data_IF_837042319341
#
_entry.id   IF_837042319341
#
_cell.length_a   1.000
_cell.length_b   1.000
_cell.length_c   1.000
_cell.angle_alpha   90.00
_cell.angle_beta   90.00
_cell.angle_gamma   90.00
#
_symmetry.space_group_name_H-M   'P 1'
#
loop_
_entity.id
_entity.type
_entity.pdbx_description
1 polymer ?
#
# COMPACT_ATOMS: atom_id res chain seq x y z
N UNK A 1 32.61 -25.53 44.03
CA UNK A 1 31.49 -25.40 43.04
C UNK A 1 32.18 -25.13 41.87
N UNK A 2 32.52 -25.45 40.95
CA UNK A 2 33.08 -25.04 39.91
C UNK A 2 31.98 -24.36 38.62
N UNK A 3 32.18 -23.10 38.68
CA UNK A 3 30.67 -22.29 38.12
C UNK A 3 30.69 -22.97 36.54
N UNK A 4 29.36 -23.11 36.36
CA UNK A 4 28.89 -23.52 35.00
C UNK A 4 30.35 -22.80 33.67
N UNK A 5 30.64 -23.23 33.28
CA UNK A 5 31.36 -22.21 31.81
C UNK A 5 30.05 -21.61 30.97
N UNK A 6 30.51 -20.34 30.84
CA UNK A 6 29.65 -19.63 30.11
C UNK A 6 28.91 -20.19 28.86
N UNK A 7 29.77 -21.25 28.46
CA UNK A 7 29.69 -22.29 26.89
C UNK A 7 28.93 -22.68 27.84
N UNK A 8 28.28 -23.68 28.86
CA UNK A 8 27.77 -25.21 28.83
C UNK A 8 26.25 -24.16 29.44
N UNK A 9 26.57 -22.54 29.47
CA UNK A 9 24.51 -22.32 29.99
C UNK A 9 24.25 -21.85 28.68
N UNK A 10 25.24 -21.49 27.50
CA UNK A 10 24.74 -21.34 25.87
C UNK A 10 24.00 -22.79 25.16
N UNK A 11 24.87 -23.93 25.47
CA UNK A 11 24.36 -24.83 24.84
C UNK A 11 22.89 -25.72 25.47
N UNK A 12 22.57 -25.36 26.63
CA UNK A 12 21.65 -26.01 27.35
C UNK A 12 20.66 -24.90 27.73
N UNK A 13 20.24 -23.67 26.91
CA UNK A 13 19.17 -22.67 27.06
C UNK A 13 18.45 -23.40 26.56
N UNK A 14 17.23 -23.86 27.34
CA UNK A 14 15.76 -24.55 26.98
C UNK A 14 15.28 -24.20 25.70
N UNK A 15 14.80 -24.52 24.69
CA UNK A 15 13.78 -24.22 23.81
C UNK A 15 12.96 -23.09 24.05
N UNK A 16 12.16 -23.36 24.99
CA UNK A 16 11.23 -22.58 25.35
C UNK A 16 11.61 -21.17 25.57
N UNK A 17 12.71 -20.97 26.29
CA UNK A 17 13.36 -19.26 26.41
C UNK A 17 13.76 -18.93 25.12
N UNK A 18 14.25 -19.83 23.72
CA UNK A 18 14.53 -19.19 22.67
C UNK A 18 13.43 -18.86 22.17
N UNK A 19 12.41 -19.91 22.31
CA UNK A 19 10.59 -19.37 21.69
C UNK A 19 10.45 -18.08 22.11
N UNK A 20 10.34 -17.62 23.70
CA UNK A 20 9.87 -16.77 24.50
C UNK A 20 10.46 -15.22 23.60
N UNK A 21 12.12 -15.57 23.62
CA UNK A 21 12.90 -14.21 23.11
C UNK A 21 12.65 -13.79 21.61
N UNK A 22 12.17 -14.51 20.50
CA UNK A 22 11.39 -15.13 19.50
C UNK A 22 10.49 -14.22 19.43
N UNK A 23 9.60 -14.55 20.55
CA UNK A 23 8.09 -14.16 20.30
C UNK A 23 8.04 -12.51 20.85
N UNK A 24 9.06 -12.62 21.98
CA UNK A 24 9.07 -10.89 22.12
C UNK A 24 9.15 -9.70 21.53
N UNK A 25 10.12 -10.85 20.10
CA UNK A 25 11.18 -9.64 19.40
C UNK A 25 10.11 -9.72 18.27
N UNK A 26 8.99 -10.75 18.09
CA UNK A 26 8.05 -10.23 16.85
C UNK A 26 7.31 -9.20 17.62
N UNK A 27 6.43 -9.15 19.07
CA UNK A 27 5.66 -8.40 19.83
C UNK A 27 6.22 -7.04 19.39
N UNK A 28 7.40 -6.80 19.29
CA UNK A 28 7.88 -5.34 19.98
C UNK A 28 7.35 -4.73 18.78
N UNK A 29 7.73 -4.51 17.67
CA UNK A 29 7.68 -3.89 16.70
C UNK A 29 6.49 -4.12 15.83
N UNK A 30 5.50 -4.93 15.95
CA UNK A 30 4.18 -5.00 15.65
C UNK A 30 3.26 -4.08 16.76
N UNK A 31 4.24 -3.72 18.21
CA UNK A 31 3.28 -2.48 19.20
C UNK A 31 3.70 -1.25 18.88
N UNK A 32 5.09 -1.13 18.62
CA UNK A 32 5.97 0.35 18.32
C UNK A 32 6.97 -0.38 16.97
N UNK A 33 6.38 0.03 15.41
CA UNK A 33 7.39 0.02 14.43
C UNK A 33 8.79 0.50 14.83
N UNK A 34 10.01 -0.56 14.67
CA UNK A 34 11.06 0.43 14.39
C UNK A 34 11.74 1.36 13.53
N UNK A 35 10.96 1.03 12.07
CA UNK A 35 11.10 1.81 11.04
C UNK A 35 12.67 1.11 10.24
N UNK A 36 12.90 0.03 10.54
CA UNK A 36 14.22 -0.14 10.21
C UNK A 36 14.36 -0.33 8.37
N UNK A 37 15.92 0.29 8.04
CA UNK A 37 15.45 0.54 6.62
C UNK A 37 15.32 -0.47 5.50
N UNK A 38 14.34 -0.62 4.52
CA UNK A 38 13.51 -1.04 3.52
C UNK A 38 14.17 -0.98 2.57
N UNK A 39 14.73 -1.25 1.75
CA UNK A 39 15.17 -1.10 0.78
C UNK A 39 13.72 -1.19 -0.51
N UNK A 40 13.58 0.46 -0.78
CA UNK A 40 12.65 0.52 -1.73
C UNK A 40 12.84 0.56 -3.29
N UNK A 41 12.12 -0.49 -3.97
CA UNK A 41 12.24 -0.83 -5.03
C UNK A 41 11.78 0.02 -6.31
N UNK A 42 11.91 -0.20 -7.67
CA UNK A 42 12.23 0.50 -8.75
C UNK A 42 10.59 0.98 -8.70
N UNK A 43 9.78 -0.05 -8.64
CA UNK A 43 8.20 0.21 -8.93
C UNK A 43 7.59 1.54 -8.17
N UNK A 44 7.93 0.80 -6.99
CA UNK A 44 7.81 2.01 -5.75
C UNK A 44 7.49 3.47 -5.74
N UNK A 45 9.84 3.64 -5.86
CA UNK A 45 9.76 4.87 -7.06
C UNK A 45 9.23 5.59 -8.14
N UNK A 46 9.09 4.74 -9.09
CA UNK A 46 7.73 5.34 -9.89
C UNK A 46 6.59 5.24 -9.36
N UNK A 47 5.88 4.79 -8.84
CA UNK A 47 4.73 5.51 -7.97
C UNK A 47 4.62 6.59 -7.20
N UNK A 48 5.71 6.96 -6.48
CA UNK A 48 5.95 7.60 -5.53
C UNK A 48 5.92 8.92 -6.94
N UNK A 49 7.12 9.18 -7.69
CA UNK A 49 7.42 10.11 -8.41
C UNK A 49 6.49 10.54 -9.53
N UNK A 50 5.33 9.70 -9.83
CA UNK A 50 4.43 9.85 -10.61
C UNK A 50 3.56 10.66 -9.65
N UNK A 51 3.06 10.65 -8.27
CA UNK A 51 2.44 11.21 -7.29
C UNK A 51 3.09 12.80 -7.11
N UNK A 52 4.24 12.68 -7.30
CA UNK A 52 5.42 13.87 -6.96
C UNK A 52 5.05 14.79 -8.31
N UNK A 53 4.95 14.64 -9.59
CA UNK A 53 5.06 15.15 -10.54
C UNK A 53 3.31 15.84 -10.88
N UNK A 54 2.67 15.20 -10.13
CA UNK A 54 0.83 16.16 -9.74
C UNK A 54 1.12 17.75 -9.51
N UNK A 55 1.00 18.34 -10.77
CA UNK A 55 0.90 19.63 -9.95
C UNK A 55 -0.16 20.18 -9.44
N UNK A 56 -0.32 21.45 -8.51
CA UNK A 56 -0.87 21.52 -7.69
C UNK A 56 -3.01 21.94 -8.29
N UNK A 57 -3.76 21.65 -7.94
CA UNK A 57 -4.79 21.69 -8.47
C UNK A 57 -5.72 20.73 -9.31
N UNK A 58 -4.52 19.14 -9.30
CA UNK A 58 -4.55 17.86 -9.87
C UNK A 58 -5.90 17.22 -9.64
N UNK A 59 -6.70 16.73 -10.29
CA UNK A 59 -7.58 15.93 -9.98
C UNK A 59 -7.32 14.43 -10.20
N UNK A 60 -7.61 13.65 -9.24
CA UNK A 60 -7.46 12.00 -9.46
C UNK A 60 -8.34 11.68 -9.02
N UNK A 61 -8.73 10.30 -9.46
CA UNK A 61 -9.58 9.47 -9.82
C UNK A 61 -9.04 8.25 -8.57
N UNK A 62 -9.60 7.32 -7.54
CA UNK A 62 -9.05 6.27 -6.97
C UNK A 62 -10.27 5.74 -6.96
N UNK A 63 -9.67 4.67 -7.65
CA UNK A 63 -10.58 3.25 -7.92
C UNK A 63 -10.34 2.03 -7.20
N UNK A 64 -10.62 2.14 -5.70
CA UNK A 64 -10.29 1.36 -4.54
C UNK A 64 -10.48 -0.15 -4.64
N UNK A 65 -10.14 -1.05 -3.82
CA UNK A 65 -10.39 -1.99 -4.26
C UNK A 65 -11.97 -2.70 -3.81
N UNK A 66 -11.94 -4.14 -3.33
CA UNK A 66 -13.15 -4.40 -2.42
C UNK A 66 -13.06 -4.90 -1.63
N UNK A 67 -14.07 -5.53 -0.47
CA UNK A 67 -13.35 -5.50 0.58
C UNK A 67 -12.50 -6.95 1.27
N UNK A 68 -12.93 -8.03 0.24
CA UNK A 68 -12.34 -9.30 0.11
C UNK A 68 -11.00 -9.33 -0.21
N UNK A 69 -10.36 -8.05 -0.68
CA UNK A 69 -9.10 -7.90 -1.37
C UNK A 69 -8.23 -6.99 -0.39
N UNK A 70 -8.91 -6.11 0.43
CA UNK A 70 -8.45 -4.82 1.04
C UNK A 70 -7.46 -5.34 1.99
N UNK A 71 -7.31 -6.52 2.53
CA UNK A 71 -6.34 -7.01 3.57
C UNK A 71 -4.68 -6.68 3.24
N UNK A 72 -4.65 -7.12 1.18
CA UNK A 72 -3.65 -7.16 0.82
C UNK A 72 -3.20 -5.79 0.57
N UNK A 73 -4.07 -5.58 -0.04
CA UNK A 73 -3.88 -3.80 -0.42
C UNK A 73 -3.71 -2.68 0.81
N UNK A 74 -3.81 -2.74 1.87
CA UNK A 74 -4.04 -1.91 2.91
C UNK A 74 -3.38 -0.90 3.27
N UNK A 75 -2.03 -1.47 3.26
CA UNK A 75 -0.91 -0.73 3.29
C UNK A 75 -0.33 0.39 2.41
N UNK A 76 -0.46 -0.28 1.17
CA UNK A 76 -0.01 0.42 -0.45
C UNK A 76 -1.33 1.74 -0.44
N UNK A 77 -2.56 1.25 -0.02
CA UNK A 77 -4.10 2.03 0.05
C UNK A 77 -3.54 3.30 0.94
N UNK A 78 -3.54 2.91 2.04
CA UNK A 78 -3.17 4.11 3.49
C UNK A 78 -1.84 4.77 2.69
N UNK A 79 -0.42 4.40 2.51
CA UNK A 79 0.69 4.78 2.29
C UNK A 79 -0.28 6.49 1.02
N UNK A 80 -0.71 5.54 0.19
CA UNK A 80 -0.84 5.95 -1.02
C UNK A 80 -1.90 7.64 -1.31
N UNK A 81 -3.23 7.31 -0.02
CA UNK A 81 -3.72 8.31 0.69
C UNK A 81 -2.84 9.54 1.58
N UNK A 82 -2.03 9.19 2.45
CA UNK A 82 -1.15 10.02 3.34
C UNK A 82 -0.17 10.71 2.56
N UNK A 83 0.18 10.46 0.92
CA UNK A 83 0.70 10.87 0.12
C UNK A 83 0.14 12.11 -0.53
N UNK A 84 -1.06 11.85 -1.00
CA UNK A 84 -1.81 12.39 -1.79
C UNK A 84 -2.58 13.44 -1.15
N UNK A 85 -3.12 13.05 0.23
CA UNK A 85 -3.47 14.22 1.21
C UNK A 85 -2.38 15.26 1.44
N UNK A 86 -1.23 14.71 1.61
CA UNK A 86 -0.26 15.83 1.73
C UNK A 86 0.35 16.94 0.80
N UNK A 87 -0.04 16.51 -0.66
CA UNK A 87 -0.66 17.49 -1.77
C UNK A 87 -1.64 18.11 -2.15
N UNK A 88 -1.57 19.52 -2.26
CA UNK A 88 -2.39 20.22 -3.38
C UNK A 88 -3.06 19.88 -4.48
N UNK A 89 -3.74 19.00 -4.10
CA UNK A 89 -4.59 17.73 -5.10
C UNK A 89 -6.03 17.53 -4.74
N UNK A 90 -6.88 17.13 -5.73
CA UNK A 90 -8.02 16.79 -5.13
C UNK A 90 -8.51 16.03 -5.65
N UNK A 91 -9.13 14.84 -4.80
CA UNK A 91 -9.72 13.27 -4.86
C UNK A 91 -10.92 12.81 -5.20
N UNK A 92 -11.24 12.42 -6.29
CA UNK A 92 -12.19 11.36 -6.08
C UNK A 92 -12.12 10.32 -6.10
N UNK A 93 -12.85 9.63 -5.53
CA UNK A 93 -13.10 8.08 -4.72
C UNK A 93 -14.13 7.29 -5.48
N UNK A 94 -13.81 6.45 -6.12
CA UNK A 94 -14.72 4.98 -6.33
C UNK A 94 -14.32 4.17 -6.09
N UNK A 95 -15.87 2.98 -5.73
CA UNK A 95 -15.59 1.81 -5.06
C UNK A 95 -16.01 0.86 -6.70
N UNK A 96 -15.11 0.15 -6.69
CA UNK A 96 -15.33 -0.95 -7.92
C UNK A 96 -17.10 -2.19 -7.68
N UNK A 97 -17.01 -1.94 -6.41
CA UNK A 97 -18.64 -2.85 -6.29
C UNK A 97 -18.92 -2.59 -5.02
N UNK A 98 -20.28 -2.95 -4.57
CA UNK A 98 -21.19 -2.35 -3.10
C UNK A 98 -20.19 -2.70 -2.03
N UNK A 99 -19.27 -3.34 -2.06
CA UNK A 99 -18.76 -3.35 -0.43
C UNK A 99 -17.52 -2.50 -0.11
N UNK A 100 -17.25 -1.99 -1.24
CA UNK A 100 -15.95 -0.69 -1.33
C UNK A 100 -16.27 0.48 -0.67
N UNK A 101 -17.87 0.61 -0.26
CA UNK A 101 -18.06 1.91 1.05
C UNK A 101 -17.16 1.38 1.96
N UNK A 102 -17.10 0.27 2.60
CA UNK A 102 -16.78 -0.28 4.12
C UNK A 102 -15.54 0.29 4.13
N UNK A 103 -14.78 0.02 2.63
CA UNK A 103 -13.40 -0.09 2.41
C UNK A 103 -13.20 1.47 2.21
N UNK A 104 -13.49 2.31 2.08
CA UNK A 104 -13.70 3.53 1.85
C UNK A 104 -13.48 4.58 3.06
N UNK A 105 -14.33 3.64 3.91
CA UNK A 105 -14.67 4.99 5.58
C UNK A 105 -13.40 4.03 6.40
N UNK A 106 -12.74 2.86 6.11
CA UNK A 106 -11.87 1.83 6.88
C UNK A 106 -10.77 3.08 6.00
N UNK A 107 -10.45 3.17 5.16
CA UNK A 107 -9.22 4.15 4.67
C UNK A 107 -9.26 5.25 5.21
N UNK A 108 -10.58 6.43 5.43
CA UNK A 108 -10.50 7.44 5.65
C UNK A 108 -9.68 7.80 7.42
N UNK A 109 -10.74 6.18 7.94
CA UNK A 109 -10.02 6.40 9.64
C UNK A 109 -9.01 6.42 10.05
N UNK A 110 -8.29 5.31 9.40
CA UNK A 110 -7.02 5.64 9.62
C UNK A 110 -5.75 6.50 8.73
N UNK A 111 -6.24 7.19 8.22
CA UNK A 111 -5.57 8.15 7.72
C UNK A 111 -5.98 9.54 7.76
N UNK A 112 -7.04 9.42 8.55
CA UNK A 112 -7.83 10.93 9.09
C UNK A 112 -6.86 12.01 8.39
N UNK A 113 -7.78 12.55 6.95
CA UNK A 113 -7.80 13.59 5.80
C UNK A 113 -7.91 15.19 6.55
N UNK A 114 -8.86 15.10 8.09
CA UNK A 114 -8.11 16.29 8.71
C UNK A 114 -7.10 17.01 9.47
N UNK A 115 -6.12 15.55 10.03
CA UNK A 115 -4.69 15.65 10.16
C UNK A 115 -3.87 16.67 8.63
N UNK A 116 -4.72 16.57 7.64
CA UNK A 116 -4.03 17.55 6.26
C UNK A 116 -4.75 18.62 6.29
N UNK A 117 -5.79 19.00 6.53
CA UNK A 117 -6.20 20.38 6.83
C UNK A 117 -7.61 20.40 5.59
N UNK A 118 -7.94 18.61 4.87
CA UNK A 118 -8.41 18.45 4.03
C UNK A 118 -10.03 18.49 4.21
N UNK A 119 -10.84 19.24 3.84
CA UNK A 119 -12.56 19.43 3.70
C UNK A 119 -13.20 18.65 2.63
N UNK A 120 -14.37 17.41 3.13
CA UNK A 120 -14.84 16.85 2.67
C UNK A 120 -16.11 17.95 1.32
N UNK A 121 -16.20 17.25 -0.13
CA UNK A 121 -16.42 18.05 -0.96
C UNK A 121 -15.71 19.44 -1.25
N UNK A 122 -15.12 19.60 -0.99
CA UNK A 122 -13.66 20.90 -1.20
C UNK A 122 -12.42 19.60 -1.37
N UNK A 123 -11.71 19.50 -1.08
CA UNK A 123 -10.91 18.19 -1.09
C UNK A 123 -10.74 17.25 -1.66
N UNK A 124 -11.79 16.48 -1.31
CA UNK A 124 -12.58 14.99 -1.42
C UNK A 124 -13.64 15.21 -1.43
N UNK A 125 -14.02 13.75 -2.70
CA UNK A 125 -15.86 13.14 -2.25
C UNK A 125 -15.60 11.84 -2.57
N UNK A 126 -16.83 11.07 -2.85
CA UNK A 126 -17.07 9.82 -3.02
C UNK A 126 -18.14 9.53 -3.98
N UNK A 127 -17.67 9.17 -5.18
CA UNK A 127 -18.97 8.77 -5.89
C UNK A 127 -20.02 7.31 -5.33
N UNK A 128 -19.44 6.44 -4.57
CA UNK A 128 -19.72 5.49 -4.26
C UNK A 128 -19.49 4.45 -5.69
N UNK A 129 -20.59 3.38 -5.65
CA UNK A 129 -20.46 2.35 -6.63
C UNK A 129 -21.05 2.59 -7.43
N UNK A 130 -20.78 2.74 -8.77
CA UNK A 130 -21.93 2.67 -9.89
C UNK A 130 -22.10 1.50 -10.99
N UNK A 131 -22.65 0.45 -10.62
CA UNK A 131 -22.96 -0.47 -11.42
C UNK A 131 -22.97 -0.61 -12.99
N UNK A 132 -22.36 -2.06 -13.47
CA UNK A 132 -22.16 -1.56 -15.43
C UNK A 132 -20.76 -1.91 -15.48
N UNK A 133 -19.80 -1.93 -14.42
CA UNK A 133 -18.12 -2.47 -14.60
C UNK A 133 -17.21 -1.48 -15.76
N UNK A 134 -17.06 -1.95 -17.06
CA UNK A 134 -16.21 -1.12 -18.24
C UNK A 134 -17.63 -0.47 -18.45
N UNK A 135 -19.00 -0.62 -18.80
CA UNK A 135 -20.09 0.39 -19.08
C UNK A 135 -20.09 1.50 -18.07
N UNK A 136 -19.74 1.72 -16.67
CA UNK A 136 -20.08 2.85 -16.01
C UNK A 136 -18.31 3.17 -15.82
N UNK A 137 -16.77 3.04 -15.89
CA UNK A 137 -15.66 3.32 -16.34
C UNK A 137 -15.90 4.38 -17.42
N UNK A 138 -17.16 3.67 -18.49
CA UNK A 138 -16.90 5.01 -19.88
C UNK A 138 -18.27 5.73 -19.56
N UNK A 139 -19.38 5.62 -18.68
CA UNK A 139 -20.17 6.57 -18.70
C UNK A 139 -19.40 7.77 -17.84
N UNK A 140 -18.52 7.63 -16.96
CA UNK A 140 -17.89 8.53 -16.13
C UNK A 140 -16.94 9.27 -16.48
N UNK A 141 -16.31 8.57 -17.69
CA UNK A 141 -15.23 9.27 -18.83
C UNK A 141 -16.07 10.62 -20.06
N UNK A 142 -17.65 9.82 -19.78
CA UNK A 142 -18.29 10.81 -21.03
C UNK A 142 -19.11 12.11 -20.64
N UNK A 143 -19.46 11.84 -19.69
CA UNK A 143 -20.17 12.87 -18.47
C UNK A 143 -20.50 12.39 -17.57
N UNK A 144 -19.55 13.18 -16.77
CA UNK A 144 -19.59 12.91 -15.52
C UNK A 144 -20.62 13.07 -14.44
N UNK A 145 -21.57 13.99 -14.68
CA UNK A 145 -22.47 14.72 -13.78
C UNK A 145 -23.90 13.46 -14.12
N UNK A 146 -24.07 13.25 -15.12
CA UNK A 146 -24.87 12.26 -15.58
C UNK A 146 -24.60 10.87 -15.17
N UNK A 147 -23.32 10.41 -15.61
CA UNK A 147 -23.31 8.90 -14.56
C UNK A 147 -23.13 8.98 -13.18
N UNK A 148 -22.95 10.55 -12.17
CA UNK A 148 -23.44 10.11 -10.91
C UNK A 148 -23.74 11.48 -10.52
N UNK A 149 -25.36 10.88 -10.17
CA UNK A 149 -26.41 12.62 -10.07
C UNK A 149 -26.30 12.52 -8.13
N UNK A 150 -25.65 11.72 -7.43
CA UNK A 150 -24.90 12.20 -6.25
C UNK A 150 -24.18 11.50 -5.85
N UNK A 151 -23.32 11.88 -4.91
CA UNK A 151 -22.46 10.94 -3.93
C UNK A 151 -22.84 10.13 -2.86
N UNK A 152 -21.85 9.41 -2.22
CA UNK A 152 -22.36 8.05 -1.38
C UNK A 152 -23.14 8.52 -0.29
N UNK A 153 -23.31 9.66 0.07
CA UNK A 153 -24.66 10.45 1.47
C UNK A 153 -25.38 10.63 0.51
N UNK A 154 -25.69 10.61 -0.51
CA UNK A 154 -26.97 11.17 -0.78
C UNK A 154 -27.20 12.63 -1.35
N UNK A 155 -25.80 13.19 -1.33
CA UNK A 155 -25.53 14.78 -1.54
C UNK A 155 -25.78 14.53 -3.14
N UNK A 156 -26.68 15.54 -3.98
CA UNK A 156 -26.26 15.74 -5.18
C UNK A 156 -25.11 16.72 -5.77
N UNK A 157 -25.47 15.60 -7.08
CA UNK A 157 -23.75 16.36 -7.15
C UNK A 157 -22.97 17.88 -8.05
N UNK A 158 -24.51 18.61 -7.96
CA UNK A 158 -24.14 19.84 -8.39
C UNK A 158 -24.11 20.84 -6.77
N UNK A 159 -24.18 20.44 -5.40
CA UNK A 159 -24.46 20.67 -4.40
C UNK A 159 -22.53 20.39 -4.07
N UNK A 160 -21.61 19.76 -4.65
CA UNK A 160 -20.90 19.42 -4.01
C UNK A 160 -19.71 20.53 -4.44
N UNK A 161 -19.24 21.50 -3.73
CA UNK A 161 -18.04 22.44 -4.49
C UNK A 161 -17.44 22.42 -5.66
N UNK A 162 -16.30 21.05 -5.06
CA UNK A 162 -15.30 20.76 -6.22
C UNK A 162 -15.72 19.82 -7.60
N UNK A 163 -16.90 19.37 -7.64
CA UNK A 163 -17.52 18.73 -8.36
C UNK A 163 -17.97 19.32 -9.90
N UNK A 164 -18.89 20.21 -9.02
CA UNK A 164 -19.31 21.73 -10.05
C UNK A 164 -18.47 21.83 -11.51
N UNK A 165 -16.73 21.77 -11.27
CA UNK A 165 -16.01 22.36 -12.37
C UNK A 165 -15.87 20.64 -13.57
N UNK A 166 -16.09 19.87 -12.81
CA UNK A 166 -15.80 18.16 -13.17
C UNK A 166 -16.95 18.11 -14.25
N UNK A 167 -16.57 18.00 -15.86
CA UNK A 167 -17.57 17.25 -17.00
C UNK A 167 -17.41 16.21 -17.49
N UNK A 168 -16.31 16.07 -17.71
CA UNK A 168 -15.74 14.46 -18.38
C UNK A 168 -14.71 14.35 -17.75
N UNK A 169 -14.06 13.44 -18.33
CA UNK A 169 -12.55 12.67 -18.61
C UNK A 169 -11.21 13.44 -18.50
N UNK A 170 -11.76 14.85 -19.30
CA UNK A 170 -10.45 15.67 -19.93
C UNK A 170 -10.05 16.49 -18.50
N UNK A 171 -10.84 16.59 -17.09
CA UNK A 171 -10.43 17.36 -16.14
C UNK A 171 -9.58 16.77 -15.21
N UNK A 172 -9.25 15.27 -15.32
CA UNK A 172 -8.94 14.31 -14.32
C UNK A 172 -7.45 14.32 -15.10
N UNK A 173 -6.22 14.53 -13.92
CA UNK A 173 -5.05 13.92 -14.24
C UNK A 173 -4.24 12.77 -13.96
N UNK A 174 -5.17 12.21 -13.20
CA UNK A 174 -4.70 10.94 -12.95
C UNK A 174 -5.82 10.01 -12.21
N UNK A 175 -5.53 8.57 -12.84
CA UNK A 175 -6.07 7.79 -11.89
C UNK A 175 -5.42 6.56 -11.16
N UNK A 176 -5.69 5.79 -10.29
CA UNK A 176 -5.06 4.94 -9.11
C UNK A 176 -6.15 4.42 -9.08
N UNK A 177 -5.99 2.65 -9.44
CA UNK A 177 -6.38 1.38 -9.11
C UNK A 177 -6.02 0.74 -8.43
N UNK A 178 -6.89 0.23 -7.47
CA UNK A 178 -6.52 -0.75 -6.67
C UNK A 178 -7.29 -2.05 -6.60
N UNK A 179 -6.82 -3.05 -7.33
CA UNK A 179 -7.73 -4.22 -7.77
C UNK A 179 -7.17 -5.33 -7.28
N UNK A 180 -8.19 -6.64 -7.26
CA UNK A 180 -7.55 -7.87 -6.96
C UNK A 180 -8.05 -8.58 -8.29
N UNK A 181 -9.07 -7.89 -9.31
CA UNK A 181 -9.89 -8.51 -10.30
C UNK A 181 -8.83 -7.86 -11.89
N UNK A 182 -8.41 -8.60 -12.79
CA UNK A 182 -7.84 -7.85 -14.22
C UNK A 182 -8.54 -7.40 -15.15
N UNK A 183 -9.75 -7.57 -15.63
CA UNK A 183 -10.86 -7.05 -15.90
C UNK A 183 -11.38 -5.24 -15.18
N UNK A 184 -11.18 -4.71 -14.25
CA UNK A 184 -11.16 -3.45 -13.56
C UNK A 184 -9.43 -3.05 -13.83
N UNK A 185 -8.22 -3.49 -13.94
CA UNK A 185 -7.28 -2.94 -13.98
C UNK A 185 -7.33 -2.80 -15.91
N UNK A 186 -7.63 -3.49 -16.56
CA UNK A 186 -7.93 -3.57 -18.20
C UNK A 186 -9.09 -2.58 -18.70
N UNK A 187 -10.04 -2.58 -17.87
CA UNK A 187 -11.14 -1.65 -18.41
C UNK A 187 -10.97 -0.13 -18.04
N UNK A 188 -10.47 0.02 -16.98
CA UNK A 188 -9.42 1.60 -17.19
C UNK A 188 -8.73 1.95 -18.36
N UNK A 189 -7.71 0.98 -18.60
CA UNK A 189 -6.83 1.18 -19.71
C UNK A 189 -8.08 1.45 -20.86
N UNK A 190 -8.67 0.73 -21.18
CA UNK A 190 -10.11 0.59 -22.60
C UNK A 190 -10.80 1.94 -22.66
N UNK A 191 -11.34 2.05 -21.66
CA UNK A 191 -12.20 2.99 -21.71
C UNK A 191 -11.57 4.56 -21.37
N UNK A 192 -10.13 4.53 -20.32
CA UNK A 192 -10.11 5.83 -20.54
C UNK A 192 -8.68 6.28 -20.52
N UNK A 193 -7.47 5.61 -21.11
CA UNK A 193 -6.23 5.80 -21.28
C UNK A 193 -6.10 5.62 -22.48
N UNK A 194 -6.77 4.40 -23.20
CA UNK A 194 -6.93 4.66 -24.90
C UNK A 194 -7.90 6.10 -25.42
N UNK A 195 -8.40 6.26 -24.50
CA UNK A 195 -9.47 7.67 -25.03
C UNK A 195 -8.37 9.08 -24.89
N UNK A 196 -7.90 8.84 -23.86
CA UNK A 196 -7.03 9.79 -23.00
C UNK A 196 -5.59 9.67 -22.53
N UNK A 197 -4.68 9.36 -23.48
CA UNK A 197 -3.19 9.26 -22.85
C UNK A 197 -2.41 9.82 -22.28
N UNK A 198 -2.84 11.09 -22.15
CA UNK A 198 -2.80 12.32 -21.39
C UNK A 198 -2.91 11.51 -20.06
N UNK A 199 -3.30 11.03 -19.15
CA UNK A 199 -4.39 10.92 -18.11
C UNK A 199 -2.87 9.74 -17.24
N UNK A 200 -2.16 9.97 -16.27
CA UNK A 200 -1.62 9.37 -15.63
C UNK A 200 -2.09 8.03 -15.03
N UNK A 201 -2.30 6.65 -15.63
CA UNK A 201 -2.72 5.51 -14.89
C UNK A 201 -1.48 4.84 -13.78
N UNK A 202 -1.90 4.85 -12.64
CA UNK A 202 -1.05 4.38 -11.82
C UNK A 202 -1.84 2.53 -11.35
N UNK A 203 -1.43 1.62 -11.21
CA UNK A 203 -2.12 0.56 -10.66
C UNK A 203 -1.42 -0.26 -9.91
N UNK A 204 -2.08 -0.97 -9.01
CA UNK A 204 -1.64 -1.54 -7.85
C UNK A 204 -2.42 -2.92 -8.08
N UNK A 205 -2.13 -4.05 -8.48
CA UNK A 205 -3.02 -5.38 -8.29
C UNK A 205 -2.41 -6.27 -7.81
N UNK A 206 -2.98 -7.62 -7.69
CA UNK A 206 -2.31 -8.76 -6.70
C UNK A 206 -1.17 -9.18 -7.37
N UNK A 207 0.10 -9.63 -6.89
CA UNK A 207 1.48 -9.90 -7.52
C UNK A 207 1.34 -10.96 -8.04
N UNK A 208 -0.06 -11.68 -8.23
CA UNK A 208 -0.27 -12.68 -9.56
C UNK A 208 -0.29 -12.13 -10.83
N UNK A 209 -1.08 -11.13 -10.67
CA UNK A 209 -1.18 -10.13 -11.80
C UNK A 209 -0.24 -9.36 -12.53
N UNK A 210 0.48 -9.25 -11.90
CA UNK A 210 1.56 -7.85 -12.56
C UNK A 210 1.71 -8.71 -13.69
N UNK A 211 2.12 -10.06 -14.22
CA UNK A 211 2.41 -10.34 -15.43
C UNK A 211 1.58 -9.81 -16.29
N UNK A 212 0.29 -10.27 -15.64
CA UNK A 212 -0.56 -9.54 -17.00
C UNK A 212 -0.65 -8.43 -17.28
N UNK A 213 -0.93 -7.09 -16.14
CA UNK A 213 -0.38 -6.08 -16.59
C UNK A 213 1.02 -5.61 -17.13
N UNK A 214 1.87 -6.58 -17.05
CA UNK A 214 2.74 -5.68 -17.90
C UNK A 214 3.23 -5.21 -19.22
N UNK A 215 2.42 -5.88 -19.94
CA UNK A 215 2.39 -5.56 -21.77
C UNK A 215 1.99 -4.08 -22.03
N UNK A 216 1.05 -4.15 -20.79
CA UNK A 216 -0.05 -2.30 -20.84
C UNK A 216 1.23 -1.39 -20.43
N UNK A 217 2.39 -1.79 -19.39
CA UNK A 217 3.02 -1.10 -18.92
C UNK A 217 4.58 -0.81 -19.66
N UNK A 218 4.45 -1.68 -20.01
CA UNK A 218 5.84 -1.46 -21.35
C UNK A 218 5.44 -0.88 -22.81
N UNK A 219 4.19 -1.38 -23.16
CA UNK A 219 3.29 -0.12 -24.15
C UNK A 219 3.04 1.59 -23.10
N UNK A 220 3.52 1.74 -22.03
CA UNK A 220 3.84 3.14 -21.64
C UNK A 220 1.93 3.59 -21.30
N UNK A 221 0.82 2.59 -21.26
CA UNK A 221 -0.37 2.89 -21.08
C UNK A 221 -1.16 2.80 -19.23
N UNK A 222 0.34 2.52 -18.82
CA UNK A 222 0.39 2.47 -17.39
C UNK A 222 1.43 3.00 -16.87
N UNK A 223 1.70 4.50 -15.89
CA UNK A 223 2.47 5.31 -15.80
C UNK A 223 3.50 4.43 -14.56
N UNK A 224 2.94 4.26 -13.77
CA UNK A 224 3.38 3.00 -12.95
C UNK A 224 2.18 2.26 -11.89
N UNK A 225 3.09 0.71 -12.54
CA UNK A 225 2.69 -0.63 -11.80
C UNK A 225 3.30 -0.99 -10.57
N UNK A 226 2.63 -1.97 -9.82
CA UNK A 226 3.49 -2.29 -8.57
C UNK A 226 2.00 -3.51 -8.17
N UNK A 227 2.64 -4.37 -7.08
CA UNK A 227 2.30 -5.18 -6.54
C UNK A 227 1.47 -4.90 -5.38
N UNK A 228 0.87 -5.45 -4.48
CA UNK A 228 0.39 -5.37 -3.51
C UNK A 228 1.14 -5.64 -2.12
N UNK A 229 2.35 -6.59 -1.94
CA UNK A 229 3.41 -6.52 -0.76
C UNK A 229 4.05 -5.35 -0.83
N UNK A 230 4.61 -4.36 -1.83
CA UNK A 230 5.46 -3.79 -1.16
C UNK A 230 5.16 -2.10 -1.10
N UNK A 231 4.08 -2.24 0.06
CA UNK A 231 3.41 -1.54 0.67
C UNK A 231 4.10 -0.73 1.76
N UNK A 232 5.17 -1.73 2.49
CA UNK A 232 6.24 -1.34 3.66
C UNK A 232 7.07 -0.57 2.78
N UNK A 233 7.69 -0.85 1.28
CA UNK A 233 8.28 0.63 1.18
C UNK A 233 8.32 1.26 1.20
N UNK A 234 7.06 1.67 0.75
CA UNK A 234 5.69 2.87 0.40
C UNK A 234 6.10 3.67 1.60
N UNK A 235 5.85 3.00 2.60
CA UNK A 235 5.28 3.77 3.79
C UNK A 235 6.55 4.47 4.16
N UNK A 236 7.94 3.61 4.12
CA UNK A 236 8.98 3.93 4.15
C UNK A 236 9.65 5.12 3.35
N UNK A 237 9.32 5.16 2.20
CA UNK A 237 9.71 6.66 1.53
C UNK A 237 9.04 7.96 1.37
N UNK A 238 7.96 7.45 2.52
CA UNK A 238 7.10 8.51 2.51
C UNK A 238 7.10 8.80 4.09
N UNK A 239 7.90 8.51 4.99
CA UNK A 239 8.05 8.57 6.79
C UNK A 239 7.13 8.18 7.05
N UNK A 240 6.17 7.69 6.74
CA UNK A 240 5.30 6.90 7.33
C UNK A 240 4.80 5.73 7.98
N UNK A 241 5.29 5.32 8.70
CA UNK A 241 5.12 4.20 9.46
C UNK A 241 3.94 3.11 9.54
N UNK A 242 3.09 2.74 8.86
CA UNK A 242 1.96 2.09 8.59
C UNK A 242 1.91 0.08 8.48
N UNK A 243 0.85 -0.50 8.64
CA UNK A 243 0.80 -1.93 8.72
C UNK A 243 1.60 -2.60 8.04
N UNK A 244 2.83 -2.20 6.59
CA UNK A 244 3.66 -2.56 5.91
C UNK A 244 4.66 -2.78 7.03
N UNK A 245 5.51 -1.78 7.04
CA UNK A 245 6.23 -1.37 7.83
C UNK A 245 6.37 -2.25 9.35
N UNK A 246 5.47 -2.09 9.98
CA UNK A 246 5.23 -3.23 11.39
C UNK A 246 5.79 -4.56 10.91
N UNK A 247 4.85 -5.35 9.73
CA UNK A 247 5.29 -6.69 9.10
C UNK A 247 6.39 -6.42 9.06
N UNK A 248 7.48 -5.82 8.14
CA UNK A 248 8.73 -5.96 7.61
C UNK A 248 9.48 -5.93 9.11
N UNK A 249 9.55 -5.17 10.05
CA UNK A 249 9.99 -5.02 11.13
C UNK A 249 10.07 -6.06 12.22
N UNK A 250 9.19 -6.98 12.31
CA UNK A 250 8.71 -7.71 12.86
C UNK A 250 9.40 -9.44 12.33
N UNK A 251 9.16 -9.24 10.81
CA UNK A 251 9.78 -10.40 9.82
C UNK A 251 11.53 -10.10 10.32
N UNK A 252 11.82 -8.92 10.52
CA UNK A 252 13.33 -8.48 10.13
C UNK A 252 14.28 -8.70 11.50
N UNK A 253 13.36 -8.64 12.64
CA UNK A 253 14.17 -8.96 13.85
C UNK A 253 13.70 -9.96 14.32
N UNK A 254 12.55 -10.86 13.98
CA UNK A 254 12.56 -12.55 14.00
C UNK A 254 14.42 -13.11 13.19
N UNK A 255 14.44 -12.76 12.14
CA UNK A 255 15.34 -12.97 11.33
C UNK A 255 16.71 -12.97 11.93
N UNK A 256 17.10 -11.51 12.40
CA UNK A 256 17.92 -10.89 12.93
C UNK A 256 18.67 -12.21 14.06
N UNK A 257 17.21 -11.95 15.07
CA UNK A 257 17.62 -12.90 16.37
C UNK A 257 18.39 -14.15 16.41
N UNK A 258 17.31 -14.85 15.50
CA UNK A 258 18.13 -16.14 14.91
C UNK A 258 19.28 -16.71 13.94
N UNK A 259 19.64 -15.15 13.56
CA UNK A 259 21.09 -14.92 12.97
C UNK A 259 21.99 -14.93 14.14
N UNK A 260 21.54 -14.09 15.21
CA UNK A 260 22.34 -14.19 16.62
C UNK A 260 22.48 -15.24 17.64
N UNK A 261 21.48 -16.31 17.40
CA UNK A 261 21.75 -17.64 17.69
C UNK A 261 22.31 -18.15 16.89
N UNK A 262 22.37 -18.41 16.04
CA UNK A 262 23.26 -19.30 15.03
C UNK A 262 24.96 -18.86 15.32
N UNK A 263 24.93 -17.61 15.17
CA UNK A 263 26.41 -17.02 15.54
C UNK A 263 27.00 -17.60 16.87
N UNK A 264 26.29 -17.40 17.48
CA UNK A 264 26.54 -18.14 19.43
C UNK A 264 26.87 -19.58 19.47
N UNK A 265 25.51 -20.02 18.55
CA UNK A 265 25.77 -21.77 18.42
C UNK A 265 27.03 -21.97 17.90
N UNK A 266 27.88 -21.16 16.80
CA UNK A 266 28.63 -21.78 15.92
C UNK A 266 29.82 -21.52 17.10
N UNK A 267 29.92 -20.28 17.57
CA UNK A 267 31.38 -19.69 18.31
C UNK A 267 31.28 -21.12 19.72
N UNK A 268 30.00 -21.28 19.76
CA UNK A 268 30.55 -22.17 21.02
C UNK A 268 30.96 -23.13 20.79
N UNK A 269 30.58 -24.01 19.46
CA UNK A 269 30.72 -25.02 18.47
C UNK A 269 32.26 -24.89 18.53
N UNK A 270 33.18 -24.13 17.97
CA UNK A 270 34.49 -23.58 17.54
C UNK A 270 34.89 -23.85 18.68
N UNK A 271 34.84 -23.03 19.68
CA UNK A 271 35.15 -23.17 21.19
C UNK A 271 35.56 -24.48 21.89
N UNK A 272 34.65 -25.08 21.86
CA UNK A 272 34.64 -26.50 22.22
C UNK A 272 35.63 -27.38 21.27
N UNK A 273 35.54 -26.98 20.19
CA UNK A 273 36.90 -28.00 18.95
C UNK A 273 38.27 -27.25 19.30
N UNK A 274 38.60 -26.22 20.31
CA UNK A 274 39.91 -26.10 20.20
C UNK A 274 40.26 -26.18 21.71
N UNK A 275 39.44 -26.37 22.60
CA UNK A 275 39.55 -27.05 23.96
C UNK A 275 39.59 -28.25 23.75
N UNK A 276 38.94 -29.17 23.05
CA UNK A 276 39.65 -30.52 22.90
C UNK A 276 40.59 -30.90 22.12
N UNK A 277 41.28 -29.87 21.40
CA UNK A 277 42.48 -30.27 20.49
C UNK A 277 43.68 -30.18 21.34
N UNK A 278 43.60 -29.77 22.45
CA UNK A 278 44.87 -29.38 23.26
C UNK A 278 45.47 -30.60 24.00
N UNK A 279 44.55 -31.76 23.80
CA UNK A 279 45.08 -32.57 24.77
C UNK A 279 45.58 -34.21 23.35
N UNK A 280 46.90 -33.70 23.01
CA UNK A 280 48.02 -34.73 22.20
C UNK A 280 49.10 -34.78 22.91
#
# INVERSE_FOLDING_TARGET
MAGKSIIDVLENIPREVIYTIILIAMIIPLLRPLGLPVPVSEPIKKWYDAIESLPPGSLVLISHCNLGAYPAFDSMQVATLHHLFSRPVKLVFFSIDATGLVVYDTLLSKVDPKAYGKVYGVDYFHIGYIPGGETAMKALAEDFKAAVPSDYKGTPIDQIPMAKDIKDIRDFTMIICFTSAGETSIGWIRQWIVVRPEIKYLCCVLDMMLPTMRPYYEAGQVAALTGSAPGGEYEFLIGKPGSGIKKADAFTGAQLILLVFIIIGNIASIAKRMGKGGVR
#
